data_IF_277234515682
#
_entry.id   IF_277234515682
#
_cell.length_a   1.000
_cell.length_b   1.000
_cell.length_c   1.000
_cell.angle_alpha   90.00
_cell.angle_beta   90.00
_cell.angle_gamma   90.00
#
_symmetry.space_group_name_H-M   'P 1'
#
loop_
_entity.id
_entity.type
_entity.pdbx_description
1 polymer ?
#
# COMPACT_ATOMS: atom_id res chain seq x y z
N UNK A 1 -69.82 -28.59 -36.64
CA UNK A 1 -69.84 -27.45 -36.31
C UNK A 1 -69.01 -26.67 -35.45
N UNK A 2 -67.81 -26.11 -36.19
CA UNK A 2 -66.80 -25.46 -35.68
C UNK A 2 -66.78 -24.73 -34.99
N UNK A 3 -66.36 -25.17 -33.45
CA UNK A 3 -66.28 -24.20 -32.52
C UNK A 3 -64.55 -23.28 -32.46
N UNK A 4 -63.93 -22.89 -33.04
CA UNK A 4 -62.72 -22.48 -32.67
C UNK A 4 -62.25 -21.86 -32.01
N UNK A 5 -61.51 -22.68 -31.18
CA UNK A 5 -61.26 -21.84 -29.55
C UNK A 5 -59.56 -20.83 -29.98
N UNK A 6 -59.88 -19.93 -29.53
CA UNK A 6 -58.77 -19.13 -30.34
C UNK A 6 -57.55 -19.21 -29.47
N UNK A 7 -56.84 -19.55 -30.69
CA UNK A 7 -54.89 -19.89 -30.64
C UNK A 7 -54.14 -18.36 -30.34
N UNK A 8 -55.26 -17.56 -30.31
CA UNK A 8 -54.39 -15.92 -29.86
C UNK A 8 -54.11 -15.59 -28.31
N UNK A 9 -54.85 -16.63 -27.77
CA UNK A 9 -54.78 -16.67 -26.31
C UNK A 9 -53.42 -17.54 -26.03
N UNK A 10 -53.02 -18.06 -26.37
CA UNK A 10 -52.18 -18.94 -26.08
C UNK A 10 -50.50 -17.94 -26.66
N UNK A 11 -50.60 -17.40 -27.78
CA UNK A 11 -49.33 -16.54 -28.33
C UNK A 11 -49.63 -15.27 -27.64
N UNK A 12 -50.03 -14.47 -26.83
CA UNK A 12 -49.62 -13.18 -26.03
C UNK A 12 -49.04 -13.92 -24.83
N UNK A 13 -49.31 -15.10 -24.28
CA UNK A 13 -48.59 -15.42 -23.44
C UNK A 13 -47.09 -15.37 -23.74
N UNK A 14 -46.71 -15.71 -24.65
CA UNK A 14 -45.48 -16.34 -24.60
C UNK A 14 -44.34 -15.25 -25.49
N UNK A 15 -45.78 -13.85 -26.34
CA UNK A 15 -44.56 -12.69 -26.77
C UNK A 15 -44.46 -11.76 -25.23
N UNK A 16 -45.33 -11.60 -24.28
CA UNK A 16 -45.14 -10.91 -23.31
C UNK A 16 -44.23 -11.46 -21.90
N UNK A 17 -43.51 -12.79 -22.47
CA UNK A 17 -42.50 -13.49 -21.40
C UNK A 17 -40.95 -13.30 -21.70
N UNK A 18 -40.85 -12.83 -23.12
CA UNK A 18 -39.27 -12.79 -23.85
C UNK A 18 -38.83 -11.07 -24.36
N UNK A 19 -39.65 -10.32 -23.97
CA UNK A 19 -39.32 -8.98 -24.54
C UNK A 19 -38.31 -8.27 -22.69
N UNK A 20 -38.45 -8.70 -21.96
CA UNK A 20 -37.29 -8.38 -21.05
C UNK A 20 -36.26 -8.65 -20.97
N UNK A 21 -35.57 -9.45 -21.95
CA UNK A 21 -34.32 -9.61 -21.92
C UNK A 21 -33.45 -8.85 -23.26
N UNK A 22 -33.90 -8.25 -23.75
CA UNK A 22 -33.74 -7.35 -25.38
C UNK A 22 -33.69 -5.55 -24.89
N UNK A 23 -32.76 -5.44 -24.62
CA UNK A 23 -32.61 -3.92 -24.45
C UNK A 23 -30.58 -4.13 -23.99
N UNK A 24 -30.07 -3.50 -25.62
CA UNK A 24 -29.33 -2.76 -25.40
C UNK A 24 -27.80 -2.89 -24.51
N UNK A 25 -26.80 -3.50 -25.13
CA UNK A 25 -25.69 -3.46 -25.54
C UNK A 25 -25.18 -1.88 -24.59
N UNK A 26 -24.39 -2.17 -24.23
CA UNK A 26 -23.41 -0.67 -23.93
C UNK A 26 -21.50 -1.57 -24.25
N UNK A 27 -21.62 -1.23 -25.52
CA UNK A 27 -20.06 -1.08 -25.96
C UNK A 27 -18.64 -0.88 -25.07
N UNK A 28 -18.08 -2.18 -24.61
CA UNK A 28 -16.78 -1.80 -23.76
C UNK A 28 -15.37 -1.87 -24.92
N UNK A 29 -15.28 -1.09 -25.41
CA UNK A 29 -14.41 -1.06 -25.97
C UNK A 29 -12.97 -1.37 -25.65
N UNK A 30 -12.35 -2.74 -26.12
CA UNK A 30 -10.62 -2.70 -26.33
C UNK A 30 -9.82 -3.49 -25.37
N UNK A 31 -10.14 -4.55 -25.40
CA UNK A 31 -9.08 -5.29 -25.15
C UNK A 31 -7.58 -4.97 -26.09
N UNK A 32 -6.69 -4.81 -25.31
CA UNK A 32 -5.04 -5.16 -26.07
C UNK A 32 -4.43 -3.59 -26.24
N UNK A 33 -3.91 -3.29 -25.02
CA UNK A 33 -2.30 -2.94 -24.40
C UNK A 33 -2.63 -4.06 -23.40
N UNK A 34 -2.34 -5.37 -23.10
CA UNK A 34 -2.02 -6.26 -22.41
C UNK A 34 -0.55 -6.61 -22.74
N UNK A 35 0.75 -6.02 -22.39
CA UNK A 35 2.14 -6.43 -22.64
C UNK A 35 1.96 -7.49 -21.56
N UNK A 36 2.49 -8.74 -22.52
CA UNK A 36 2.92 -10.08 -21.99
C UNK A 36 4.05 -9.76 -21.27
N UNK A 37 4.18 -9.00 -20.34
CA UNK A 37 5.28 -9.69 -19.44
C UNK A 37 5.02 -10.52 -18.44
N UNK A 38 5.87 -11.80 -18.32
CA UNK A 38 5.64 -12.61 -17.72
C UNK A 38 5.84 -12.18 -16.09
N UNK A 39 4.82 -11.68 -15.72
CA UNK A 39 4.71 -11.76 -14.02
C UNK A 39 4.83 -13.58 -13.66
N UNK A 40 6.19 -13.92 -13.50
CA UNK A 40 6.23 -15.28 -13.13
C UNK A 40 5.42 -14.71 -11.57
N UNK A 41 4.71 -15.34 -11.37
CA UNK A 41 4.53 -15.18 -9.40
C UNK A 41 5.25 -16.09 -9.16
N UNK A 42 6.33 -15.71 -8.64
CA UNK A 42 6.94 -16.05 -7.65
C UNK A 42 6.64 -15.75 -6.54
N UNK A 43 6.45 -17.35 -6.54
CA UNK A 43 5.77 -17.97 -4.74
C UNK A 43 6.86 -17.84 -3.88
N UNK A 44 6.62 -16.23 -3.23
CA UNK A 44 7.18 -16.01 -2.64
C UNK A 44 7.79 -16.74 -1.18
N UNK A 45 8.85 -17.47 -0.81
CA UNK A 45 8.39 -17.90 0.62
C UNK A 45 8.19 -16.47 1.55
N UNK A 46 7.64 -16.37 2.43
CA UNK A 46 7.61 -15.67 3.36
C UNK A 46 8.85 -15.34 4.23
N UNK A 47 9.57 -16.13 3.82
CA UNK A 47 11.14 -16.06 4.33
C UNK A 47 12.11 -14.93 3.13
N UNK A 48 11.85 -15.37 1.98
CA UNK A 48 12.03 -14.64 0.83
C UNK A 48 12.03 -13.24 1.15
N UNK A 49 10.61 -13.03 0.95
CA UNK A 49 9.79 -11.73 1.32
C UNK A 49 10.73 -11.08 2.51
N UNK A 50 11.17 -11.63 3.82
CA UNK A 50 11.51 -11.31 4.97
C UNK A 50 12.90 -10.95 4.60
N UNK A 51 13.30 -11.69 4.47
CA UNK A 51 15.01 -11.87 3.96
C UNK A 51 15.15 -10.40 2.89
N UNK A 52 14.48 -10.04 2.06
CA UNK A 52 14.96 -9.30 0.82
C UNK A 52 14.14 -7.77 1.61
N UNK A 53 13.36 -7.45 2.36
CA UNK A 53 13.16 -6.19 3.34
C UNK A 53 14.05 -6.07 4.10
N UNK A 54 14.25 -7.46 4.78
CA UNK A 54 15.62 -7.11 5.69
C UNK A 54 16.70 -6.48 4.94
N UNK A 55 17.19 -7.00 4.49
CA UNK A 55 18.68 -6.46 3.64
C UNK A 55 18.15 -5.39 2.98
N UNK A 56 16.95 -4.82 2.11
CA UNK A 56 16.83 -3.35 1.69
C UNK A 56 16.79 -2.58 2.76
N UNK A 57 16.10 -2.58 3.46
CA UNK A 57 16.03 -1.59 5.15
C UNK A 57 17.33 -1.65 5.86
N UNK A 58 17.87 -2.71 6.03
CA UNK A 58 19.48 -2.55 6.69
C UNK A 58 20.32 -2.12 5.88
N UNK A 59 20.63 -2.11 4.65
CA UNK A 59 21.57 -1.45 3.73
C UNK A 59 20.90 0.12 3.80
N UNK A 60 19.69 0.32 3.48
CA UNK A 60 19.61 1.57 3.88
C UNK A 60 19.62 2.43 4.84
N UNK A 61 19.25 2.01 6.10
CA UNK A 61 19.69 2.29 7.32
C UNK A 61 21.09 1.92 8.08
N UNK A 62 21.84 1.31 7.17
CA UNK A 62 23.15 0.88 7.70
C UNK A 62 24.31 1.71 7.85
N UNK A 63 24.86 2.40 9.06
CA UNK A 63 25.59 3.58 8.97
C UNK A 63 24.99 5.05 8.91
N UNK A 64 23.12 4.93 9.31
CA UNK A 64 22.65 6.31 9.65
C UNK A 64 23.07 6.61 11.01
N UNK A 65 23.27 7.99 10.86
CA UNK A 65 23.63 9.16 11.82
C UNK A 65 23.24 9.26 12.72
N UNK A 66 22.11 8.27 13.39
CA UNK A 66 21.27 7.72 14.98
C UNK A 66 22.05 6.46 14.84
N UNK A 67 22.58 5.94 14.23
CA UNK A 67 23.50 4.70 14.89
C UNK A 67 24.86 5.34 15.20
N UNK A 68 25.12 5.78 14.66
CA UNK A 68 26.60 6.29 14.80
C UNK A 68 26.52 7.20 16.20
N UNK A 69 25.82 8.37 16.20
CA UNK A 69 25.63 9.23 16.98
C UNK A 69 25.49 8.13 19.08
N UNK A 70 24.41 7.13 18.73
CA UNK A 70 24.18 6.23 19.79
C UNK A 70 25.61 5.15 20.29
N UNK A 71 26.36 4.68 18.63
CA UNK A 71 27.69 3.66 19.15
C UNK A 71 28.59 5.16 20.12
N UNK A 72 28.56 6.37 19.24
CA UNK A 72 29.90 7.26 20.73
C UNK A 72 28.88 7.59 21.60
N UNK A 73 27.53 7.74 21.95
CA UNK A 73 27.08 8.24 23.31
C UNK A 73 27.33 7.18 24.15
N UNK A 74 27.14 5.59 23.53
CA UNK A 74 27.34 4.43 24.71
C UNK A 74 29.23 4.37 24.61
N UNK A 75 30.08 4.56 23.62
CA UNK A 75 31.60 4.75 24.11
C UNK A 75 31.82 5.24 25.03
N UNK A 76 31.40 6.35 25.11
CA UNK A 76 32.15 7.62 26.10
C UNK A 76 31.05 7.54 27.08
N UNK A 77 30.46 6.35 27.51
CA UNK A 77 29.66 6.32 28.70
C UNK A 77 30.14 5.17 29.64
N UNK A 78 30.38 5.26 30.83
CA UNK A 78 31.03 4.71 32.10
C UNK A 78 30.61 3.17 32.12
N UNK A 79 29.38 3.11 31.73
CA UNK A 79 28.73 1.65 31.00
C UNK A 79 27.94 1.36 29.64
N UNK A 80 28.66 1.30 28.70
CA UNK A 80 28.54 1.09 27.47
C UNK A 80 27.27 -0.05 27.07
N UNK A 81 27.58 -0.82 27.25
CA UNK A 81 26.17 -2.15 27.59
C UNK A 81 25.18 -1.50 27.82
N UNK A 82 24.85 -0.73 28.93
CA UNK A 82 23.37 -0.46 29.23
C UNK A 82 23.07 0.71 28.54
N UNK A 83 23.69 1.75 28.05
CA UNK A 83 23.63 3.01 26.92
C UNK A 83 22.85 2.49 25.76
N UNK A 84 24.07 1.47 25.36
CA UNK A 84 23.16 0.45 24.17
C UNK A 84 22.05 -0.58 24.23
N UNK A 85 21.90 -0.56 25.43
CA UNK A 85 20.84 -1.48 25.59
C UNK A 85 19.24 -1.08 25.33
N UNK A 86 19.20 0.27 26.33
CA UNK A 86 18.77 1.71 26.34
C UNK A 86 18.17 1.93 25.22
N UNK A 87 19.01 2.14 24.24
CA UNK A 87 19.12 3.00 22.93
C UNK A 87 18.94 1.65 21.70
N UNK A 88 18.75 0.65 21.51
CA UNK A 88 18.12 -0.93 21.79
C UNK A 88 16.58 -0.63 21.59
N UNK A 89 16.21 -1.05 23.27
CA UNK A 89 15.08 -0.89 23.68
C UNK A 89 14.14 0.60 23.20
N UNK A 90 14.65 1.77 22.91
CA UNK A 90 13.96 3.15 22.38
C UNK A 90 13.51 2.94 21.27
N UNK A 91 14.72 2.20 20.28
CA UNK A 91 14.25 1.86 18.56
C UNK A 91 13.37 1.24 18.98
N UNK A 92 13.34 0.54 19.32
CA UNK A 92 11.97 -0.99 19.14
C UNK A 92 11.04 -0.27 19.30
N UNK A 93 11.08 0.21 20.63
CA UNK A 93 9.40 1.15 21.07
C UNK A 93 9.36 1.86 20.15
N UNK A 94 10.13 2.75 19.84
CA UNK A 94 10.01 3.77 18.62
C UNK A 94 9.23 3.41 17.43
N UNK A 95 9.82 2.50 17.46
CA UNK A 95 9.19 1.28 15.56
C UNK A 95 8.04 0.91 15.83
N UNK A 96 7.86 0.67 17.40
CA UNK A 96 6.82 -0.16 17.61
C UNK A 96 5.23 0.70 17.73
N UNK A 97 5.68 2.34 18.07
CA UNK A 97 4.63 3.20 18.00
C UNK A 97 4.08 3.77 16.96
N UNK A 98 5.61 3.61 15.84
CA UNK A 98 5.57 4.39 14.56
C UNK A 98 4.51 3.43 13.91
N UNK A 99 4.53 2.31 14.28
CA UNK A 99 3.27 1.13 13.65
C UNK A 99 2.07 1.25 13.92
N UNK A 100 2.14 1.60 15.49
CA UNK A 100 0.48 1.70 15.73
C UNK A 100 -0.07 2.60 15.00
N UNK A 101 0.33 4.04 15.90
CA UNK A 101 0.30 5.42 15.05
C UNK A 101 -0.31 5.30 13.52
N UNK A 102 0.63 4.68 12.90
CA UNK A 102 0.63 4.55 11.24
C UNK A 102 -0.54 3.62 10.82
N UNK A 103 -1.04 2.21 11.31
CA UNK A 103 -2.23 1.75 11.49
C UNK A 103 -3.41 2.59 11.56
N UNK A 104 -3.67 3.29 12.95
CA UNK A 104 -4.12 4.29 13.31
C UNK A 104 -4.43 5.49 12.24
N UNK A 105 -3.73 5.81 11.89
CA UNK A 105 -3.89 7.33 10.32
C UNK A 105 -4.11 6.38 9.57
N UNK A 106 -3.74 5.17 8.74
CA UNK A 106 -4.01 4.64 7.50
C UNK A 106 -6.04 4.38 7.60
N UNK A 107 -6.15 4.04 8.77
CA UNK A 107 -7.77 3.75 9.15
C UNK A 107 -8.44 4.74 8.73
N UNK A 108 -8.28 5.98 9.38
CA UNK A 108 -8.54 7.08 9.57
C UNK A 108 -8.70 8.10 8.37
N UNK A 109 -7.44 8.49 7.65
CA UNK A 109 -7.10 9.42 6.18
C UNK A 109 -6.99 8.55 5.35
N UNK A 110 -7.50 9.63 4.33
CA UNK A 110 -7.28 8.99 2.62
C UNK A 110 -5.93 8.95 2.40
N UNK A 111 -5.45 7.49 1.79
CA UNK A 111 -3.85 7.99 1.64
C UNK A 111 -3.37 9.04 0.85
N UNK A 112 -4.34 9.45 0.01
CA UNK A 112 -3.97 10.99 -0.92
C UNK A 112 -3.70 12.10 -0.31
N UNK A 113 -3.76 12.04 0.88
CA UNK A 113 -3.65 13.37 2.29
C UNK A 113 -2.49 12.74 2.80
N UNK A 114 -1.87 11.45 3.76
CA UNK A 114 -1.19 11.25 4.14
C UNK A 114 0.15 11.02 3.17
N UNK A 115 0.38 10.68 1.31
CA UNK A 115 0.89 11.36 0.86
C UNK A 115 1.86 12.26 0.84
N UNK A 116 1.09 13.70 0.22
CA UNK A 116 0.70 14.97 0.62
C UNK A 116 1.30 15.29 1.02
N UNK A 117 0.97 15.27 2.67
CA UNK A 117 1.50 15.38 3.83
C UNK A 117 3.34 15.10 4.12
N UNK A 118 3.68 13.82 3.93
CA UNK A 118 4.83 13.46 3.72
C UNK A 118 5.50 13.90 2.56
N UNK A 119 5.52 14.61 1.18
CA UNK A 119 5.80 15.04 0.55
C UNK A 119 6.38 16.47 0.90
N UNK A 120 4.98 17.42 1.43
CA UNK A 120 5.67 18.42 1.92
C UNK A 120 6.42 18.63 2.91
N UNK A 121 6.48 17.85 4.02
CA UNK A 121 7.17 17.69 5.04
C UNK A 121 8.42 17.80 4.71
N UNK A 122 8.83 16.32 3.72
CA UNK A 122 10.01 16.09 3.11
C UNK A 122 10.34 17.08 2.42
N UNK A 123 10.01 17.86 1.61
CA UNK A 123 10.34 19.06 1.36
C UNK A 123 10.77 20.41 1.95
N UNK A 124 9.74 20.60 2.47
CA UNK A 124 10.11 21.58 4.03
C UNK A 124 11.58 21.05 4.74
N UNK A 125 11.50 19.87 4.92
CA UNK A 125 13.14 19.93 6.09
C UNK A 125 14.41 20.02 4.82
N UNK A 126 13.88 19.39 3.59
CA UNK A 126 15.32 19.46 2.82
C UNK A 126 15.34 21.12 1.96
N UNK A 127 14.55 21.83 2.20
CA UNK A 127 14.46 23.45 2.26
C UNK A 127 15.56 23.66 3.13
N UNK A 128 14.66 23.64 4.49
CA UNK A 128 15.16 24.09 5.68
C UNK A 128 16.95 23.62 6.16
N UNK A 129 17.56 22.08 5.50
CA UNK A 129 18.69 21.85 5.45
C UNK A 129 19.17 22.74 4.80
N UNK A 130 18.84 22.80 3.52
CA UNK A 130 19.77 23.18 2.28
C UNK A 130 20.30 24.91 2.64
N UNK A 131 19.06 25.82 2.81
CA UNK A 131 19.33 27.34 3.52
C UNK A 131 20.49 26.94 4.67
N UNK A 132 20.21 26.09 5.96
CA UNK A 132 21.45 26.11 6.99
C UNK A 132 22.96 25.56 6.33
N UNK A 133 22.61 25.23 5.15
CA UNK A 133 24.31 24.76 4.39
C UNK A 133 24.54 26.02 3.75
N UNK A 134 24.05 26.79 3.13
CA UNK A 134 24.39 28.45 2.17
C UNK A 134 24.62 29.39 2.91
N UNK A 135 24.51 29.36 4.22
CA UNK A 135 24.49 30.36 5.41
C UNK A 135 25.79 30.62 6.23
#
# INVERSE_FOLDING_TARGET
MKIDLPTQLLEESKLKNNSEHIAITVENPTDTITESQPHSAFKQSSWTVFATTFVTIFFAEFGDKTQLSTLLISAESQSPWIVFGGAALAMITTSLLGVLLGCWIATRIAPQTVEKLASISLFLISMMLLWDVVQ
#
